data_IF_615801815120
#
_entry.id   IF_615801815120
#
_cell.length_a   1.000
_cell.length_b   1.000
_cell.length_c   1.000
_cell.angle_alpha   90.00
_cell.angle_beta   90.00
_cell.angle_gamma   90.00
#
_symmetry.space_group_name_H-M   'P 1'
#
loop_
_entity.id
_entity.type
_entity.pdbx_description
1 polymer ?
#
# COMPACT_ATOMS: atom_id res chain seq x y z
N UNK A 1 -14.28 16.82 0.13
CA UNK A 1 -14.31 15.18 1.02
C UNK A 1 -13.09 15.05 1.69
N UNK A 2 -12.00 14.83 1.25
CA UNK A 2 -10.39 14.29 1.43
C UNK A 2 -10.28 15.66 2.35
N UNK A 3 -9.96 16.88 1.61
CA UNK A 3 -9.86 18.11 2.89
C UNK A 3 -10.39 18.02 3.92
N UNK A 4 -11.92 17.75 4.02
CA UNK A 4 -12.90 17.74 4.90
C UNK A 4 -12.18 16.51 6.10
N UNK A 5 -12.18 15.40 5.61
CA UNK A 5 -11.45 14.62 6.18
C UNK A 5 -10.00 14.73 7.07
N UNK A 6 -9.45 15.48 6.41
CA UNK A 6 -7.86 15.96 6.64
C UNK A 6 -8.04 17.32 7.83
N UNK A 7 -8.99 18.12 8.03
CA UNK A 7 -9.35 19.21 8.56
C UNK A 7 -9.98 19.02 9.96
N UNK A 8 -11.35 18.06 9.78
CA UNK A 8 -12.12 17.82 10.68
C UNK A 8 -12.65 16.33 11.17
N UNK A 9 -11.74 15.28 10.43
CA UNK A 9 -11.56 13.54 10.65
C UNK A 9 -13.17 13.31 10.23
N UNK A 10 -14.43 14.24 9.35
CA UNK A 10 -15.45 13.56 9.20
C UNK A 10 -15.25 12.38 7.98
N UNK A 11 -16.03 11.79 8.27
CA UNK A 11 -15.67 10.40 7.62
C UNK A 11 -16.17 10.57 6.28
N UNK A 12 -14.78 10.20 5.30
CA UNK A 12 -15.22 9.90 3.58
C UNK A 12 -16.51 9.07 3.49
N UNK A 13 -17.46 9.07 2.61
CA UNK A 13 -18.66 8.10 2.56
C UNK A 13 -18.23 6.97 1.70
N UNK A 14 -18.87 6.02 2.28
CA UNK A 14 -18.43 4.86 1.50
C UNK A 14 -18.29 4.58 0.08
N UNK A 15 -19.13 5.09 -0.67
CA UNK A 15 -19.40 5.17 -1.76
C UNK A 15 -17.75 5.98 -2.37
N UNK A 16 -17.36 7.37 -2.02
CA UNK A 16 -16.43 7.89 -2.14
C UNK A 16 -15.19 7.09 -1.49
N UNK A 17 -15.13 5.76 -0.60
CA UNK A 17 -14.10 5.57 -0.44
C UNK A 17 -13.76 3.98 -1.42
N UNK A 18 -15.03 3.71 -2.04
CA UNK A 18 -14.91 2.75 -2.59
C UNK A 18 -14.86 3.09 -4.34
N UNK A 19 -14.68 4.43 -4.89
CA UNK A 19 -14.40 4.52 -5.99
C UNK A 19 -12.66 5.32 -5.69
N UNK A 20 -12.04 5.48 -4.62
CA UNK A 20 -10.93 5.81 -4.07
C UNK A 20 -10.39 4.28 -4.42
N UNK A 21 -10.92 2.85 -3.93
CA UNK A 21 -9.80 2.00 -4.10
C UNK A 21 -9.85 1.46 -5.72
N UNK A 22 -11.35 1.68 -6.35
CA UNK A 22 -11.10 0.66 -7.77
C UNK A 22 -11.00 1.54 -8.68
N UNK A 23 -10.30 2.64 -8.39
CA UNK A 23 -10.41 3.74 -9.75
C UNK A 23 -9.39 4.31 -9.82
N UNK A 24 -7.98 3.84 -10.46
CA UNK A 24 -6.05 4.00 -9.87
C UNK A 24 -5.84 5.43 -9.85
N UNK A 25 -6.54 6.17 -10.86
CA UNK A 25 -6.31 7.88 -11.09
C UNK A 25 -7.18 8.76 -10.02
N UNK A 26 -7.99 7.69 -9.55
CA UNK A 26 -8.72 8.82 -8.52
C UNK A 26 -8.58 8.97 -6.63
N UNK A 27 -8.55 9.76 -6.07
CA UNK A 27 -8.18 9.72 -4.76
C UNK A 27 -6.11 9.75 -4.60
N UNK A 28 -5.28 9.94 -5.03
CA UNK A 28 -4.18 9.77 -5.22
C UNK A 28 -4.00 10.30 -3.53
N UNK A 29 -4.29 11.24 -3.48
CA UNK A 29 -4.15 12.17 -2.15
C UNK A 29 -4.56 11.22 -1.09
N UNK A 30 -5.59 10.61 -1.23
CA UNK A 30 -5.70 9.45 -0.45
C UNK A 30 -4.96 8.12 0.93
N UNK A 31 -4.12 7.90 -0.68
CA UNK A 31 -3.44 7.09 -0.39
C UNK A 31 -1.80 7.57 -0.41
N UNK A 32 -1.67 9.21 -0.67
CA UNK A 32 -0.79 9.58 -0.53
C UNK A 32 -0.26 10.72 0.61
N UNK A 33 -1.40 11.19 1.44
CA UNK A 33 -1.17 12.52 1.70
C UNK A 33 -1.01 11.44 3.44
N UNK A 34 -1.55 11.05 4.33
CA UNK A 34 -1.29 10.58 5.65
C UNK A 34 -1.73 9.14 5.71
N UNK A 35 -1.25 8.71 6.32
CA UNK A 35 -1.20 6.57 6.94
C UNK A 35 -2.87 6.80 7.36
N UNK A 36 -3.49 8.07 8.57
CA UNK A 36 -4.75 8.09 9.01
C UNK A 36 -5.45 7.64 7.70
N UNK A 37 -5.48 8.66 6.65
CA UNK A 37 -6.38 8.86 6.00
C UNK A 37 -6.33 7.51 4.50
N UNK A 38 -4.99 7.31 4.53
CA UNK A 38 -4.97 5.79 3.79
C UNK A 38 -5.79 4.62 4.51
N UNK A 39 -5.49 4.59 6.10
CA UNK A 39 -6.17 3.43 6.99
C UNK A 39 -7.84 3.65 6.31
N UNK A 40 -8.16 4.73 6.88
CA UNK A 40 -9.46 5.50 6.74
C UNK A 40 -10.40 4.62 5.48
N UNK A 41 -9.46 4.72 4.17
CA UNK A 41 -10.40 4.50 3.02
C UNK A 41 -10.37 3.05 2.81
N UNK A 42 -9.58 2.25 3.54
CA UNK A 42 -9.66 0.63 3.07
C UNK A 42 -10.82 0.12 4.08
N UNK A 43 -11.53 1.16 4.94
CA UNK A 43 -12.54 0.70 5.70
C UNK A 43 -14.00 0.57 4.63
N UNK A 44 -14.80 -0.89 5.06
CA UNK A 44 -15.97 -1.09 4.77
C UNK A 44 -17.30 -0.02 5.28
N UNK A 45 -18.24 -0.23 4.78
CA UNK A 45 -19.60 -0.06 5.53
C UNK A 45 -19.53 -1.01 6.27
N UNK A 46 -19.47 -2.52 6.06
CA UNK A 46 -19.55 -2.88 7.56
C UNK A 46 -19.15 -2.73 8.67
N UNK A 47 -18.22 -2.26 8.83
CA UNK A 47 -17.01 -1.66 9.73
C UNK A 47 -15.81 -2.70 9.85
N UNK A 48 -15.62 -3.40 8.32
CA UNK A 48 -14.76 -4.03 8.59
C UNK A 48 -13.43 -3.04 7.43
N UNK A 49 -11.78 -3.65 8.35
CA UNK A 49 -10.85 -3.01 7.46
C UNK A 49 -10.65 -4.12 6.46
N UNK A 50 -10.10 -3.56 5.23
CA UNK A 50 -9.25 -4.94 4.24
C UNK A 50 -8.78 -4.31 3.66
N UNK A 51 -7.47 -5.18 2.97
CA UNK A 51 -6.58 -4.61 1.83
C UNK A 51 -6.98 -4.70 0.75
N UNK A 52 -6.59 -3.52 0.15
CA UNK A 52 -7.39 -3.24 -1.34
C UNK A 52 -7.16 -4.54 -2.33
N UNK A 53 -6.79 -4.94 -2.05
CA UNK A 53 -6.46 -6.39 -3.12
C UNK A 53 -7.80 -7.16 -2.67
N UNK A 54 -7.98 -7.40 -1.26
CA UNK A 54 -9.34 -8.15 -1.17
C UNK A 54 -10.46 -7.70 -0.71
N UNK A 55 -10.49 -6.47 -1.03
CA UNK A 55 -11.64 -5.36 -1.45
C UNK A 55 -11.98 -5.16 -3.06
N UNK A 56 -10.94 -5.36 -3.78
CA UNK A 56 -11.58 -5.62 -5.22
C UNK A 56 -11.72 -6.60 -5.52
N UNK A 57 -10.57 -8.07 -5.57
CA UNK A 57 -11.00 -9.19 -5.55
C UNK A 57 -12.10 -10.12 -4.51
N UNK A 58 -13.47 -9.60 -4.17
CA UNK A 58 -14.24 -10.26 -3.58
C UNK A 58 -14.47 -11.69 -4.18
N UNK A 59 -14.20 -12.67 -2.95
CA UNK A 59 -14.51 -13.89 -3.51
C UNK A 59 -13.29 -14.85 -3.83
N UNK A 60 -11.95 -14.52 -4.38
CA UNK A 60 -10.81 -15.20 -4.48
C UNK A 60 -10.51 -15.90 -2.96
N UNK A 61 -10.45 -17.41 -2.82
CA UNK A 61 -10.60 -17.85 -1.96
C UNK A 61 -9.13 -18.48 -1.53
N UNK A 62 -8.01 -17.99 -2.64
CA UNK A 62 -7.29 -18.58 -2.65
C UNK A 62 -6.36 -17.66 -2.97
N UNK A 63 -5.99 -16.10 -2.41
CA UNK A 63 -5.12 -15.11 -2.03
C UNK A 63 -4.36 -15.61 -0.67
N UNK A 64 -4.28 -16.57 -0.20
CA UNK A 64 -3.17 -16.86 0.99
C UNK A 64 -2.38 -17.51 0.92
N UNK A 65 -1.39 -17.08 0.20
CA UNK A 65 0.17 -17.67 0.17
C UNK A 65 0.92 -17.47 0.88
N UNK A 66 0.67 -17.07 2.09
CA UNK A 66 1.45 -16.88 3.47
C UNK A 66 2.75 -17.89 3.81
N UNK A 67 2.48 -19.30 3.10
CA UNK A 67 3.43 -20.49 3.73
C UNK A 67 3.77 -20.62 2.42
N UNK A 68 5.75 -20.62 2.34
CA UNK A 68 6.49 -20.91 1.30
C UNK A 68 6.27 -22.61 1.40
N UNK A 69 6.32 -23.37 1.78
CA UNK A 69 5.70 -24.63 1.88
C UNK A 69 5.16 -25.03 3.70
N UNK A 70 3.77 -25.68 3.13
CA UNK A 70 3.15 -25.65 4.70
C UNK A 70 3.76 -27.38 5.23
N UNK A 71 4.83 -27.88 4.78
CA UNK A 71 5.19 -29.02 5.62
C UNK A 71 6.57 -28.41 6.60
N UNK A 72 7.35 -27.48 5.66
CA UNK A 72 8.34 -26.43 6.56
C UNK A 72 7.93 -25.20 7.65
N UNK A 73 6.60 -24.95 7.35
CA UNK A 73 6.53 -24.39 8.40
C UNK A 73 6.83 -22.54 8.30
N UNK A 74 7.57 -22.56 6.96
CA UNK A 74 7.74 -20.97 6.77
C UNK A 74 6.81 -20.36 6.74
N UNK A 75 6.76 -19.67 7.72
CA UNK A 75 5.19 -18.42 7.14
C UNK A 75 5.35 -17.20 6.70
N UNK A 76 5.26 -16.24 6.45
CA UNK A 76 5.46 -15.08 5.74
C UNK A 76 4.98 -14.11 6.19
N UNK A 77 5.73 -13.35 6.75
CA UNK A 77 5.41 -12.17 7.65
C UNK A 77 4.21 -10.99 6.99
N UNK A 78 3.12 -10.50 7.34
CA UNK A 78 2.51 -9.82 6.51
C UNK A 78 1.19 -10.42 5.76
N UNK A 79 1.30 -11.53 5.72
CA UNK A 79 0.14 -12.48 4.70
C UNK A 79 -0.72 -13.45 5.71
N UNK A 80 -1.92 -13.17 4.75
CA UNK A 80 -3.05 -14.27 5.51
C UNK A 80 -2.53 -15.58 5.13
N UNK A 81 -2.34 -16.63 6.06
CA UNK A 81 -1.84 -18.29 6.01
C UNK A 81 -2.91 -18.87 6.66
N UNK A 82 -3.91 -19.57 4.94
CA UNK A 82 -5.02 -20.94 5.14
C UNK A 82 -6.33 -20.44 5.67
N UNK A 83 -7.19 -21.40 5.01
CA UNK A 83 -8.19 -21.57 5.98
C UNK A 83 -8.52 -21.61 7.36
N UNK A 84 -8.04 -20.42 8.08
CA UNK A 84 -8.53 -20.41 9.32
C UNK A 84 -8.74 -18.95 9.81
N UNK A 85 -9.64 -18.50 10.87
CA UNK A 85 -9.99 -16.98 11.88
C UNK A 85 -8.13 -17.27 12.06
N UNK A 86 -7.20 -17.44 11.17
CA UNK A 86 -6.15 -16.82 12.50
C UNK A 86 -6.37 -16.06 13.54
N UNK A 87 -5.44 -15.77 14.72
CA UNK A 87 -5.60 -15.07 15.37
C UNK A 87 -5.33 -13.56 14.48
N UNK A 88 -6.43 -12.64 14.70
CA UNK A 88 -5.90 -11.39 14.37
C UNK A 88 -5.37 -11.00 15.01
N UNK A 89 -3.97 -10.86 14.63
CA UNK A 89 -3.09 -9.78 15.77
C UNK A 89 -3.29 -8.66 15.67
N UNK A 90 -2.61 -8.03 16.67
CA UNK A 90 -2.51 -7.11 16.94
C UNK A 90 -1.96 -6.14 15.38
N UNK A 91 -2.19 -5.85 14.73
CA UNK A 91 -2.02 -4.46 13.66
C UNK A 91 -1.79 -5.46 12.45
N UNK A 92 -3.57 -6.74 12.05
CA UNK A 92 -3.72 -6.88 11.29
C UNK A 92 -5.17 -7.01 10.82
N UNK A 93 -5.40 -6.75 9.59
CA UNK A 93 -6.95 -6.02 8.92
C UNK A 93 -7.82 -7.41 9.03
N UNK A 94 -8.59 -7.22 8.88
CA UNK A 94 -10.04 -8.23 8.79
C UNK A 94 -9.57 -9.54 7.65
N UNK A 95 -8.80 -9.39 6.22
CA UNK A 95 -8.34 -10.37 5.73
C UNK A 95 -7.32 -11.12 6.04
N UNK A 96 -6.52 -11.07 7.03
CA UNK A 96 -5.09 -11.70 7.97
C UNK A 96 -4.13 -10.68 7.29
N UNK A 97 -3.89 -9.91 6.10
CA UNK A 97 -2.96 -9.14 5.88
C UNK A 97 -2.39 -8.27 7.14
N UNK A 98 -1.27 -7.50 6.80
CA UNK A 98 -0.69 -6.62 8.17
C UNK A 98 -1.20 -5.19 7.89
N UNK A 99 -1.57 -4.19 8.34
CA UNK A 99 -2.27 -3.24 7.78
C UNK A 99 -1.12 -2.40 7.06
N UNK A 100 0.03 -2.84 7.42
CA UNK A 100 0.94 -1.97 6.86
C UNK A 100 1.39 -2.84 5.45
N UNK A 101 1.07 -3.96 5.21
CA UNK A 101 1.08 -4.25 3.89
C UNK A 101 -0.63 -4.03 3.59
N UNK A 102 -1.44 -3.72 3.74
CA UNK A 102 -2.74 -3.15 2.90
C UNK A 102 -2.20 -1.89 2.75
N UNK A 103 -1.70 -1.12 3.00
CA UNK A 103 -1.04 0.25 3.00
C UNK A 103 -0.48 0.38 1.93
N UNK A 104 0.63 -0.01 2.10
CA UNK A 104 1.55 -0.44 0.79
C UNK A 104 0.75 -0.60 -0.38
N UNK A 105 -0.09 -1.68 -0.73
CA UNK A 105 -0.75 -1.91 -1.56
C UNK A 105 -1.88 -0.73 -2.33
N UNK A 106 -1.95 -0.25 -1.53
CA UNK A 106 -3.15 1.38 -1.78
C UNK A 106 -2.20 2.36 -2.38
N UNK A 107 -1.02 2.68 -1.77
CA UNK A 107 0.24 3.36 -1.95
C UNK A 107 0.55 3.44 -3.27
N UNK A 108 0.97 2.42 -3.81
CA UNK A 108 1.49 1.44 -4.64
C UNK A 108 0.56 1.27 -6.37
N UNK A 109 -0.68 1.08 -5.43
CA UNK A 109 -1.92 1.08 -6.92
C UNK A 109 -2.33 2.42 -7.82
N UNK A 110 -1.98 3.47 -6.55
CA UNK A 110 -2.05 4.68 -6.63
C UNK A 110 -1.14 5.63 -7.68
N UNK A 111 0.22 5.28 -7.12
CA UNK A 111 1.18 6.03 -7.64
C UNK A 111 1.96 5.75 -8.67
N UNK A 112 2.24 3.75 -8.84
CA UNK A 112 2.90 3.47 -9.46
C UNK A 112 1.91 3.39 -11.27
N UNK A 113 3.14 3.18 -12.29
CA UNK A 113 2.56 3.36 -13.29
C UNK A 113 3.69 2.25 -14.16
N UNK A 114 3.01 1.37 -15.01
CA UNK A 114 4.29 0.51 -16.12
C UNK A 114 3.88 1.74 -17.40
N UNK A 115 4.91 1.97 -18.16
CA UNK A 115 5.25 2.49 -18.95
C UNK A 115 5.76 1.18 -20.71
N UNK A 116 4.62 1.36 -22.20
CA UNK A 116 4.84 0.71 -23.09
C UNK A 116 6.30 0.97 -23.93
N UNK A 117 6.64 0.34 -23.98
CA UNK A 117 7.80 1.09 -24.96
C UNK A 117 7.44 0.43 -26.17
N UNK A 118 6.35 0.05 -26.74
CA UNK A 118 5.39 -0.07 -27.47
C UNK A 118 4.90 1.55 -28.27
N UNK A 119 5.19 1.75 -29.24
CA UNK A 119 5.05 3.09 -29.85
C UNK A 119 3.78 3.61 -30.43
N UNK A 120 2.54 2.57 -30.88
CA UNK A 120 1.70 2.25 -31.19
C UNK A 120 0.32 2.20 -30.18
N UNK A 121 1.36 1.79 -28.98
CA UNK A 121 -0.06 1.87 -27.88
C UNK A 121 -0.48 3.02 -26.97
N UNK A 122 -1.67 3.26 -26.98
CA UNK A 122 -2.35 4.54 -26.55
C UNK A 122 -3.94 4.58 -25.75
N UNK A 123 -3.19 4.61 -24.42
CA UNK A 123 -2.58 5.13 -23.80
C UNK A 123 -1.15 4.34 -23.15
N UNK A 124 0.57 4.78 -23.71
CA UNK A 124 1.67 4.36 -23.57
C UNK A 124 2.01 3.79 -22.07
N UNK A 125 0.92 4.03 -21.26
CA UNK A 125 0.62 3.60 -19.32
C UNK A 125 -0.04 3.12 -18.71
N UNK A 126 0.25 2.42 -17.80
CA UNK A 126 -1.34 2.34 -17.41
C UNK A 126 -0.42 1.61 -15.97
N UNK A 127 -1.62 2.31 -14.52
CA UNK A 127 -1.55 2.23 -13.32
C UNK A 127 -1.63 0.54 -13.28
N UNK A 128 -1.58 -0.39 -12.37
CA UNK A 128 -1.28 -1.21 -11.69
C UNK A 128 -2.56 -1.90 -11.25
N UNK A 129 -3.53 -1.09 -11.42
CA UNK A 129 -5.38 -1.49 -11.67
C UNK A 129 -5.30 -2.43 -10.61
N UNK A 130 -6.68 -3.65 -11.18
CA UNK A 130 -7.12 -4.37 -10.50
C UNK A 130 -5.92 -5.78 -10.59
N UNK A 131 -5.28 -5.89 -11.04
CA UNK A 131 -3.68 -6.81 -11.18
C UNK A 131 -3.13 -6.40 -10.33
N UNK A 132 -3.56 -6.63 -9.18
CA UNK A 132 -2.43 -6.06 -7.58
C UNK A 132 -1.66 -7.28 -7.36
N UNK A 133 -0.27 -7.30 -7.03
CA UNK A 133 0.14 -8.60 -6.63
C UNK A 133 -0.33 -9.45 -5.32
N UNK A 134 0.06 -10.70 -5.18
CA UNK A 134 -0.35 -11.40 -4.48
C UNK A 134 0.16 -10.87 -3.42
N UNK A 135 -0.53 -11.54 -1.88
CA UNK A 135 0.04 -11.16 -0.81
C UNK A 135 1.59 -11.42 -1.02
N UNK A 136 2.03 -12.55 -0.98
CA UNK A 136 3.11 -12.95 -1.10
C UNK A 136 3.86 -12.13 -1.97
N UNK A 137 3.79 -11.72 -3.22
CA UNK A 137 4.41 -10.86 -4.14
C UNK A 137 4.74 -9.46 -4.23
N UNK A 138 3.86 -9.12 -2.89
CA UNK A 138 3.98 -7.81 -2.80
C UNK A 138 5.00 -8.03 -0.92
N UNK A 139 4.66 -8.52 -0.36
CA UNK A 139 5.63 -8.83 0.87
C UNK A 139 7.15 -8.94 0.33
N UNK A 140 7.71 -9.81 -0.86
CA UNK A 140 8.84 -9.53 -1.23
C UNK A 140 9.11 -8.43 -1.70
N UNK A 141 8.45 -7.46 -2.64
CA UNK A 141 8.58 -6.61 -3.13
C UNK A 141 8.47 -5.17 -1.76
N UNK A 142 7.62 -5.15 -1.12
CA UNK A 142 7.83 -4.33 0.40
C UNK A 142 9.39 -4.11 0.44
N UNK A 143 9.89 -5.85 1.09
CA UNK A 143 10.88 -5.72 1.99
C UNK A 143 12.18 -5.36 1.06
N UNK A 144 11.93 -5.88 -0.19
CA UNK A 144 13.36 -5.38 -1.40
C UNK A 144 13.37 -3.77 -1.46
N UNK A 145 12.33 -3.03 -1.68
CA UNK A 145 12.05 -1.50 -2.01
C UNK A 145 12.63 -1.20 -0.27
N UNK A 146 12.09 -1.17 1.03
CA UNK A 146 12.80 -0.91 2.00
C UNK A 146 13.69 -1.18 2.57
N UNK A 147 14.26 -2.12 2.21
CA UNK A 147 15.55 -2.44 2.19
C UNK A 147 16.90 -1.88 1.32
N UNK A 148 16.37 -2.18 0.35
CA UNK A 148 16.83 -1.50 -0.83
C UNK A 148 17.14 0.49 -0.83
N UNK A 149 16.54 1.21 -0.37
CA UNK A 149 16.32 2.28 0.02
C UNK A 149 16.19 2.77 1.15
N UNK A 150 15.43 2.11 2.12
CA UNK A 150 15.86 2.21 3.87
C UNK A 150 14.29 2.91 4.13
N UNK A 151 13.34 3.20 2.96
CA UNK A 151 12.34 3.86 3.55
C UNK A 151 11.83 2.85 4.13
N UNK A 152 10.33 3.58 4.64
CA UNK A 152 9.48 3.06 5.15
C UNK A 152 8.19 3.67 4.59
N UNK A 153 6.97 3.36 4.55
CA UNK A 153 6.17 4.37 4.37
C UNK A 153 5.54 5.79 4.44
N UNK A 154 6.38 5.41 5.90
CA UNK A 154 5.37 6.67 6.92
C UNK A 154 6.51 7.91 6.14
N UNK A 155 7.61 7.44 5.43
CA UNK A 155 8.55 8.55 4.71
C UNK A 155 8.17 9.02 3.32
N UNK A 156 7.40 8.28 2.61
CA UNK A 156 6.76 8.46 1.54
C UNK A 156 5.00 9.12 1.61
N UNK A 157 4.53 9.43 2.73
CA UNK A 157 3.50 10.33 3.27
C UNK A 157 3.51 11.92 2.89
N UNK A 158 3.27 12.56 1.83
CA UNK A 158 3.53 14.21 1.83
C UNK A 158 3.65 14.84 3.02
N UNK A 159 2.38 14.20 3.73
CA UNK A 159 1.80 15.19 5.09
C UNK A 159 0.46 16.23 4.47
N UNK A 160 0.27 17.15 5.02
CA UNK A 160 -0.87 17.74 4.96
C UNK A 160 -0.57 19.07 4.10
N UNK A 161 0.92 19.83 4.04
CA UNK A 161 1.24 20.81 3.90
C UNK A 161 1.95 20.47 2.30
N UNK A 162 2.52 19.44 1.97
CA UNK A 162 3.65 19.00 1.02
C UNK A 162 2.40 18.32 -0.27
N UNK A 163 2.38 18.95 -1.18
CA UNK A 163 1.73 18.52 -2.12
C UNK A 163 2.60 16.32 -2.72
N UNK A 164 2.09 15.74 -3.16
CA UNK A 164 2.81 14.45 -3.35
C UNK A 164 3.12 14.96 -4.96
N UNK A 165 4.40 14.47 -5.15
CA UNK A 165 5.23 14.35 -6.59
C UNK A 165 5.22 16.03 -6.55
N UNK A 166 5.50 16.81 -5.67
CA UNK A 166 6.00 17.96 -5.88
C UNK A 166 8.19 17.90 -5.64
N UNK A 167 8.30 19.10 -6.32
CA UNK A 167 9.76 19.14 -5.65
C UNK A 167 10.36 18.96 -4.66
N UNK A 168 9.70 19.76 -3.29
CA UNK A 168 9.83 19.54 -1.91
C UNK A 168 9.76 18.18 -1.28
N UNK A 169 8.65 17.40 -1.89
CA UNK A 169 7.97 16.02 -1.74
C UNK A 169 9.64 15.35 -2.10
N UNK A 170 9.89 15.53 -3.31
CA UNK A 170 10.88 14.53 -3.92
C UNK A 170 12.89 14.74 -3.00
N UNK A 171 12.72 16.34 -2.83
CA UNK A 171 13.97 16.63 -2.29
C UNK A 171 13.64 15.88 -0.65
N UNK A 172 12.85 15.83 0.22
CA UNK A 172 12.83 15.25 1.62
C UNK A 172 12.66 13.68 1.29
N UNK A 173 12.33 13.27 -0.10
CA UNK A 173 12.18 11.91 -0.06
C UNK A 173 14.04 10.98 -0.20
N UNK A 174 14.30 11.94 -1.30
CA UNK A 174 15.95 11.64 -1.56
C UNK A 174 16.65 11.94 -0.11
N UNK A 175 16.76 13.21 0.33
CA UNK A 175 17.31 13.19 1.59
C UNK A 175 17.41 12.56 2.41
N UNK A 176 16.13 11.84 3.05
CA UNK A 176 15.87 10.74 3.94
C UNK A 176 16.48 9.18 3.60
N UNK A 177 16.18 9.07 2.19
CA UNK A 177 17.07 7.87 1.47
C UNK A 177 18.96 7.85 1.58
N UNK A 178 18.98 9.37 1.33
CA UNK A 178 20.34 9.61 1.48
C UNK A 178 21.07 9.60 2.81
N UNK A 179 20.36 9.97 4.02
CA UNK A 179 20.63 9.55 5.36
C UNK A 179 21.00 8.51 5.77
N UNK A 180 19.53 7.89 5.16
CA UNK A 180 19.84 6.19 5.62
C UNK A 180 20.83 5.33 5.13
N UNK A 181 21.51 5.49 3.89
CA UNK A 181 22.53 4.89 2.97
C UNK A 181 23.88 5.39 3.51
N UNK A 182 24.08 6.83 4.05
CA UNK A 182 25.34 7.30 4.72
C UNK A 182 25.30 6.40 6.30
N UNK A 183 24.45 6.02 6.81
CA UNK A 183 24.12 5.53 8.35
C UNK A 183 24.57 3.95 7.95
N UNK A 184 24.30 3.15 7.04
CA UNK A 184 24.09 1.60 6.61
C UNK A 184 25.60 1.91 6.12
N UNK A 185 26.53 2.62 5.44
CA UNK A 185 27.72 2.95 5.08
C UNK A 185 28.70 2.76 6.39
N UNK A 186 28.34 3.46 7.37
CA UNK A 186 29.11 4.00 8.67
C UNK A 186 28.61 2.99 9.86
N UNK A 187 27.78 2.14 9.92
CA UNK A 187 27.77 0.54 10.34
C UNK A 187 28.60 -0.31 10.00
N UNK A 188 29.10 -0.58 8.64
CA UNK A 188 29.11 -1.70 8.09
C UNK A 188 31.03 -1.50 7.56
N UNK A 189 31.24 -0.23 7.30
CA UNK A 189 32.16 0.45 7.45
C UNK A 189 33.52 0.78 8.15
#
# INVERSE_FOLDING_TARGET
>A
AIEKYLADKTPISDGLRKMVREIPEFGVAAATTTRSLAQHVLWTGGGTLKCNLHLINRGLKNLRDGYADIRTGNRIHGIPAGQGKEDIRTGTVDCGCTLESALWDLFFSKTMKVRSDNPNVVPNSEYLGTNLFTPRHRAFFIQAYSSGTGLTLDDLYSGQNVEFASDEYWYRVHSTMLKQQVERVNEYG
#
